data_IF_702689390705
#
_entry.id   IF_702689390705
#
_cell.length_a   1.000
_cell.length_b   1.000
_cell.length_c   1.000
_cell.angle_alpha   90.00
_cell.angle_beta   90.00
_cell.angle_gamma   90.00
#
_symmetry.space_group_name_H-M   'P 1'
#
loop_
_entity.id
_entity.type
_entity.pdbx_description
1 polymer ?
#
# COMPACT_ATOMS: atom_id res chain seq x y z
N UNK A 1 -30.38 -14.65 8.73
CA UNK A 1 -30.28 -16.56 8.09
C UNK A 1 -31.04 -17.37 7.70
N UNK A 2 -31.41 -18.51 7.11
CA UNK A 2 -32.49 -18.98 6.63
C UNK A 2 -31.88 -20.20 8.46
N UNK A 3 -32.50 -20.68 8.59
CA UNK A 3 -32.76 -21.92 9.89
C UNK A 3 -32.28 -23.42 8.90
N UNK A 4 -31.44 -23.95 10.17
CA UNK A 4 -31.09 -25.21 9.50
C UNK A 4 -32.74 -25.91 9.14
N UNK A 5 -33.64 -26.23 9.93
CA UNK A 5 -34.98 -26.80 9.23
C UNK A 5 -35.63 -26.45 8.60
N UNK A 6 -35.06 -25.65 7.46
CA UNK A 6 -36.00 -25.23 6.35
C UNK A 6 -34.94 -25.58 5.01
N UNK A 7 -33.49 -26.21 5.34
CA UNK A 7 -32.60 -26.32 4.63
C UNK A 7 -32.65 -27.69 3.46
N UNK A 8 -32.49 -27.48 2.54
CA UNK A 8 -32.67 -28.63 1.55
C UNK A 8 -31.42 -29.57 1.84
N UNK A 9 -31.44 -30.70 1.31
CA UNK A 9 -30.20 -31.79 1.63
C UNK A 9 -29.10 -31.46 0.88
N UNK A 10 -28.73 -30.73 -0.51
CA UNK A 10 -28.40 -30.12 -1.14
C UNK A 10 -27.37 -28.65 -0.62
N UNK A 11 -28.46 -27.58 0.10
CA UNK A 11 -27.86 -26.72 0.68
C UNK A 11 -27.34 -27.13 2.11
N UNK A 12 -27.50 -27.95 2.79
CA UNK A 12 -27.25 -28.71 4.15
C UNK A 12 -25.67 -29.61 3.41
N UNK A 13 -26.01 -30.13 2.35
CA UNK A 13 -24.35 -31.26 1.90
C UNK A 13 -23.29 -29.65 1.79
N UNK A 14 -23.39 -28.77 1.00
CA UNK A 14 -22.34 -27.78 1.23
C UNK A 14 -22.17 -26.49 2.20
N UNK A 15 -22.76 -26.90 3.50
CA UNK A 15 -22.39 -26.38 4.73
C UNK A 15 -21.40 -26.33 5.38
N UNK A 16 -20.76 -25.99 5.63
CA UNK A 16 -19.17 -26.44 6.11
C UNK A 16 -19.34 -27.35 7.51
N UNK A 17 -20.07 -26.54 8.38
CA UNK A 17 -19.96 -27.13 9.81
C UNK A 17 -20.72 -28.74 9.27
N UNK A 18 -21.63 -28.65 8.56
CA UNK A 18 -21.70 -30.07 8.32
C UNK A 18 -21.13 -31.10 7.74
N UNK A 19 -20.74 -30.79 6.63
CA UNK A 19 -19.38 -31.45 5.98
C UNK A 19 -18.31 -31.80 7.07
N UNK A 20 -17.97 -30.72 7.99
CA UNK A 20 -16.57 -30.95 8.74
C UNK A 20 -17.47 -32.23 10.07
N UNK A 21 -18.76 -32.28 10.33
CA UNK A 21 -18.89 -33.03 11.04
C UNK A 21 -19.38 -34.94 10.64
N UNK A 22 -19.61 -34.63 9.66
CA UNK A 22 -19.66 -35.82 8.58
C UNK A 22 -18.05 -36.45 8.05
N UNK A 23 -17.18 -35.79 8.17
CA UNK A 23 -15.94 -36.03 7.24
C UNK A 23 -15.21 -36.41 9.18
N UNK A 24 -15.28 -35.65 9.88
CA UNK A 24 -14.66 -35.37 11.24
C UNK A 24 -15.58 -35.97 12.46
N UNK A 25 -15.69 -36.98 12.35
CA UNK A 25 -16.93 -37.63 13.54
C UNK A 25 -15.82 -37.40 15.27
N UNK A 26 -15.15 -37.37 15.14
CA UNK A 26 -14.10 -37.50 16.54
C UNK A 26 -14.50 -35.63 17.00
N UNK A 27 -14.80 -34.47 16.20
CA UNK A 27 -14.71 -33.56 16.63
C UNK A 27 -15.96 -33.48 17.41
N UNK A 28 -16.14 -33.40 18.95
CA UNK A 28 -16.73 -33.81 19.78
C UNK A 28 -17.71 -32.34 20.02
N UNK A 29 -17.35 -31.29 20.14
CA UNK A 29 -18.30 -29.61 19.66
C UNK A 29 -19.44 -29.91 18.64
N UNK A 30 -18.71 -30.14 17.65
CA UNK A 30 -19.50 -30.46 16.37
C UNK A 30 -20.61 -31.36 16.17
N UNK A 31 -20.02 -32.59 16.74
CA UNK A 31 -20.98 -34.08 16.91
C UNK A 31 -21.83 -33.68 17.92
N UNK A 32 -21.87 -33.04 18.93
CA UNK A 32 -23.00 -32.85 20.18
C UNK A 32 -24.11 -31.93 19.43
N UNK A 33 -23.60 -31.08 18.90
CA UNK A 33 -24.63 -29.92 18.53
C UNK A 33 -25.39 -30.74 17.04
N UNK A 34 -24.47 -31.28 16.32
CA UNK A 34 -25.92 -31.82 14.99
C UNK A 34 -26.69 -33.53 15.82
N UNK A 35 -25.69 -34.20 17.01
CA UNK A 35 -26.72 -35.12 17.70
C UNK A 35 -28.29 -34.45 18.31
N UNK A 36 -27.72 -33.38 18.98
CA UNK A 36 -28.92 -32.83 19.73
C UNK A 36 -29.78 -32.02 18.80
N UNK A 37 -29.67 -31.48 17.47
CA UNK A 37 -30.27 -30.86 16.69
C UNK A 37 -31.12 -31.25 16.08
N UNK A 38 -30.75 -32.91 15.85
CA UNK A 38 -31.30 -33.90 14.81
C UNK A 38 -32.37 -34.24 16.16
N UNK A 39 -32.00 -34.65 17.22
CA UNK A 39 -33.01 -34.81 18.05
C UNK A 39 -34.51 -33.77 18.27
N UNK A 40 -34.30 -32.95 18.08
CA UNK A 40 -35.24 -31.61 18.22
C UNK A 40 -35.51 -32.04 16.88
N UNK A 41 -35.31 -32.24 15.52
CA UNK A 41 -35.59 -32.03 14.33
C UNK A 41 -36.01 -33.71 13.41
N UNK A 42 -36.64 -34.82 14.14
CA UNK A 42 -36.70 -35.89 13.77
C UNK A 42 -36.85 -36.33 12.46
N UNK A 43 -37.95 -35.20 11.91
CA UNK A 43 -38.19 -34.82 10.56
C UNK A 43 -37.43 -34.46 9.91
N UNK A 44 -36.31 -34.12 9.69
CA UNK A 44 -35.12 -33.66 8.97
C UNK A 44 -33.43 -34.98 8.75
N UNK A 45 -34.49 -36.52 9.17
CA UNK A 45 -33.54 -37.24 9.56
C UNK A 45 -33.42 -37.35 8.17
N UNK A 46 -34.37 -37.34 6.92
CA UNK A 46 -34.88 -38.07 5.39
C UNK A 46 -33.22 -37.11 4.60
N UNK A 47 -33.57 -35.88 5.33
CA UNK A 47 -33.26 -34.72 4.57
C UNK A 47 -31.31 -34.99 4.57
N UNK A 48 -31.24 -35.17 5.71
CA UNK A 48 -29.61 -35.47 6.56
C UNK A 48 -29.34 -36.64 6.29
N UNK A 49 -29.78 -38.09 6.23
CA UNK A 49 -29.43 -38.75 5.32
C UNK A 49 -28.75 -38.57 3.94
N UNK A 50 -29.60 -38.09 3.02
CA UNK A 50 -29.49 -37.40 1.65
C UNK A 50 -28.17 -36.28 1.53
N UNK A 51 -28.23 -35.59 2.60
CA UNK A 51 -27.06 -34.83 2.51
C UNK A 51 -25.85 -35.55 3.01
N UNK A 52 -25.77 -36.52 3.79
CA UNK A 52 -24.67 -37.44 4.13
C UNK A 52 -24.66 -38.28 2.79
N UNK A 53 -25.40 -38.55 1.79
CA UNK A 53 -24.69 -39.11 1.06
C UNK A 53 -24.16 -38.34 -0.27
N UNK A 54 -25.14 -37.20 -0.15
CA UNK A 54 -24.40 -36.14 -1.46
C UNK A 54 -22.54 -35.94 -0.78
N UNK A 55 -22.49 -35.17 0.68
CA UNK A 55 -21.10 -35.10 1.11
C UNK A 55 -20.34 -36.49 0.80
N UNK A 56 -20.40 -37.48 0.87
CA UNK A 56 -19.58 -38.98 0.85
C UNK A 56 -19.42 -38.95 -0.61
N UNK A 57 -20.10 -38.69 -2.11
CA UNK A 57 -20.42 -39.27 -3.05
C UNK A 57 -19.06 -37.65 -3.30
N UNK A 58 -18.94 -37.27 -2.54
CA UNK A 58 -18.54 -35.44 -2.65
C UNK A 58 -16.82 -36.02 -2.20
N UNK A 59 -16.66 -36.92 -1.33
CA UNK A 59 -15.42 -36.80 -0.24
C UNK A 59 -14.61 -38.07 -1.19
N UNK A 60 -15.33 -38.76 -1.74
CA UNK A 60 -14.55 -40.02 -2.43
C UNK A 60 -13.55 -39.61 -3.44
N UNK A 61 -13.60 -38.11 -3.67
CA UNK A 61 -12.48 -37.70 -4.71
C UNK A 61 -11.68 -36.60 -3.96
N UNK A 62 -11.69 -36.67 -2.87
CA UNK A 62 -10.66 -35.85 -2.05
C UNK A 62 -9.20 -36.99 -2.66
N UNK A 63 -8.32 -35.72 -2.98
CA UNK A 63 -7.01 -36.45 -3.51
C UNK A 63 -6.41 -36.80 -2.32
N UNK A 64 -5.88 -38.20 -2.23
CA UNK A 64 -5.16 -38.97 -1.26
C UNK A 64 -4.39 -38.36 -0.78
N UNK A 65 -4.39 -37.42 0.65
CA UNK A 65 -3.43 -36.32 0.82
C UNK A 65 -1.90 -37.10 1.00
N UNK A 66 -1.48 -36.47 -0.43
CA UNK A 66 0.04 -36.93 -0.64
C UNK A 66 1.20 -36.70 0.51
N UNK A 67 1.66 -37.86 1.23
CA UNK A 67 2.18 -37.67 1.92
C UNK A 67 3.54 -36.20 1.78
N UNK A 68 3.90 -35.82 2.76
CA UNK A 68 5.16 -34.57 2.85
C UNK A 68 5.93 -34.36 2.15
N UNK A 69 6.63 -36.02 1.92
CA UNK A 69 8.03 -36.53 1.20
C UNK A 69 7.06 -36.12 -0.67
N UNK A 70 5.84 -37.38 -0.85
CA UNK A 70 5.37 -36.87 -2.19
C UNK A 70 5.46 -35.93 -2.98
N UNK A 71 4.98 -34.77 -1.81
CA UNK A 71 4.52 -33.09 -2.34
C UNK A 71 5.96 -32.90 -2.29
N UNK A 72 6.96 -32.93 -1.32
CA UNK A 72 8.21 -32.77 -1.86
C UNK A 72 8.95 -32.95 -3.06
N UNK A 73 8.71 -34.44 -3.57
CA UNK A 73 9.18 -34.78 -5.02
C UNK A 73 8.91 -34.34 -6.11
N UNK A 74 7.56 -33.97 -5.79
CA UNK A 74 6.64 -33.36 -7.26
C UNK A 74 6.67 -31.95 -6.88
N UNK A 75 7.14 -30.83 -6.05
CA UNK A 75 7.31 -30.02 -6.50
C UNK A 75 9.09 -29.64 -6.98
N UNK A 76 9.53 -30.38 -6.09
CA UNK A 76 11.43 -30.42 -6.95
C UNK A 76 11.07 -30.59 -8.40
N UNK A 77 10.47 -31.58 -9.38
CA UNK A 77 10.22 -31.88 -10.37
C UNK A 77 9.79 -31.15 -11.16
N UNK A 78 8.69 -29.94 -10.53
CA UNK A 78 8.25 -28.45 -11.13
C UNK A 78 9.43 -28.00 -10.80
N UNK A 79 9.86 -27.43 -10.06
CA UNK A 79 11.36 -26.28 -9.83
C UNK A 79 12.00 -26.99 -10.63
N UNK A 80 12.68 -27.64 -11.46
CA UNK A 80 13.35 -28.29 -12.12
C UNK A 80 13.05 -27.94 -13.61
N UNK A 81 11.42 -28.47 -13.68
CA UNK A 81 11.30 -28.05 -15.00
C UNK A 81 11.01 -26.57 -15.59
N UNK A 82 11.26 -25.49 -14.55
CA UNK A 82 11.11 -24.64 -14.57
C UNK A 82 12.27 -23.80 -14.98
N UNK A 83 13.45 -24.39 -14.10
CA UNK A 83 15.11 -23.56 -14.58
C UNK A 83 15.69 -24.21 -15.83
N UNK A 84 14.84 -25.38 -16.48
CA UNK A 84 15.15 -25.61 -18.00
C UNK A 84 14.51 -24.86 -18.76
N UNK A 85 13.23 -23.54 -18.52
CA UNK A 85 12.90 -22.59 -19.93
C UNK A 85 14.10 -22.06 -19.94
N UNK A 86 14.73 -21.84 -21.34
CA UNK A 86 15.92 -20.92 -21.39
C UNK A 86 15.41 -19.50 -20.97
N UNK A 87 15.90 -19.00 -20.60
CA UNK A 87 15.97 -17.44 -20.24
C UNK A 87 15.30 -16.92 -21.11
N UNK A 88 14.25 -16.17 -21.05
CA UNK A 88 13.40 -15.20 -22.38
C UNK A 88 14.93 -13.94 -22.14
N UNK A 89 15.53 -14.29 -22.50
CA UNK A 89 16.71 -13.24 -22.64
C UNK A 89 16.38 -12.54 -24.50
N UNK A 90 16.88 -11.20 -24.14
CA UNK A 90 16.25 -10.26 -24.87
C UNK A 90 14.97 -9.66 -25.24
N UNK A 91 14.16 -9.10 -23.98
CA UNK A 91 13.58 -7.95 -24.03
C UNK A 91 14.61 -6.63 -24.44
N UNK A 92 15.01 -6.46 -25.71
CA UNK A 92 15.84 -5.49 -25.99
C UNK A 92 15.78 -3.87 -25.16
N UNK A 93 17.54 -3.41 -24.85
CA UNK A 93 17.23 -2.50 -24.12
C UNK A 93 17.04 -1.04 -24.52
N UNK A 94 17.03 -1.27 -25.41
CA UNK A 94 16.60 -0.25 -26.98
C UNK A 94 15.20 0.39 -26.91
N UNK A 95 14.46 -0.28 -26.15
CA UNK A 95 12.87 0.22 -26.40
C UNK A 95 12.12 0.89 -24.92
N UNK A 96 13.06 0.84 -23.65
CA UNK A 96 13.42 0.74 -22.53
C UNK A 96 13.51 1.75 -22.33
N UNK A 97 14.43 3.15 -23.27
CA UNK A 97 15.14 4.36 -23.10
C UNK A 97 13.98 5.43 -23.77
N UNK A 98 12.92 4.69 -24.92
CA UNK A 98 11.87 5.36 -25.24
C UNK A 98 10.69 5.75 -24.26
N UNK A 99 10.52 4.72 -23.18
CA UNK A 99 9.51 4.55 -22.38
C UNK A 99 9.57 5.53 -20.90
N UNK A 100 10.96 5.68 -20.65
CA UNK A 100 11.16 6.22 -19.62
C UNK A 100 10.93 7.59 -18.92
N UNK A 101 10.54 8.12 -20.36
CA UNK A 101 10.25 10.19 -20.28
C UNK A 101 9.30 10.57 -20.84
N UNK A 102 8.14 9.67 -20.96
CA UNK A 102 6.75 10.12 -21.28
C UNK A 102 5.74 10.46 -20.03
N UNK A 103 6.63 10.34 -18.73
CA UNK A 103 6.48 10.72 -17.77
C UNK A 103 6.44 12.44 -17.04
N UNK A 104 8.06 12.52 -17.81
CA UNK A 104 8.03 14.20 -17.71
C UNK A 104 7.84 15.29 -18.56
N UNK A 105 7.03 14.72 -19.67
CA UNK A 105 6.08 14.97 -20.72
C UNK A 105 5.02 15.79 -20.41
N UNK A 106 4.43 15.08 -19.46
CA UNK A 106 3.02 15.15 -18.65
C UNK A 106 3.09 16.11 -17.10
N UNK A 107 4.74 16.37 -16.75
CA UNK A 107 4.23 17.84 -15.56
C UNK A 107 5.05 18.36 -15.81
N UNK A 108 5.52 19.16 -16.94
CA UNK A 108 6.28 20.05 -17.43
C UNK A 108 5.56 21.27 -17.44
N UNK A 109 4.10 21.20 -17.57
CA UNK A 109 3.37 21.88 -17.35
C UNK A 109 2.85 23.28 -16.31
N UNK A 110 2.54 22.13 -15.07
CA UNK A 110 2.58 22.33 -13.38
C UNK A 110 3.87 22.95 -13.34
N UNK A 111 5.35 22.28 -13.93
CA UNK A 111 6.89 22.83 -13.67
C UNK A 111 7.09 24.27 -13.92
N UNK A 112 6.85 24.87 -15.33
CA UNK A 112 6.39 26.04 -15.99
C UNK A 112 5.38 27.10 -14.92
N UNK A 113 4.48 26.60 -14.99
CA UNK A 113 3.55 27.54 -14.01
C UNK A 113 4.00 27.66 -12.87
N UNK A 114 4.66 27.07 -11.84
CA UNK A 114 5.11 27.01 -10.93
C UNK A 114 6.59 28.19 -10.87
N UNK A 115 7.31 27.75 -11.98
CA UNK A 115 8.77 28.63 -11.86
C UNK A 115 8.34 29.94 -12.30
N UNK A 116 7.45 30.28 -13.15
CA UNK A 116 6.89 31.63 -13.32
C UNK A 116 6.28 32.20 -12.41
N UNK A 117 5.40 31.56 -11.29
CA UNK A 117 4.52 32.24 -10.40
C UNK A 117 5.45 32.33 -9.65
N UNK A 118 6.84 31.94 -9.15
CA UNK A 118 7.89 32.15 -8.31
C UNK A 118 9.06 33.29 -8.70
N UNK A 119 9.26 33.33 -9.68
CA UNK A 119 10.06 34.14 -10.63
C UNK A 119 9.12 35.50 -10.11
N UNK A 120 7.34 35.44 -10.76
CA UNK A 120 6.61 36.58 -10.51
C UNK A 120 6.42 37.22 -9.25
N UNK A 121 6.62 36.28 -8.03
CA UNK A 121 6.29 36.75 -6.54
C UNK A 121 7.48 37.72 -6.07
N UNK A 122 8.94 36.83 -6.44
CA UNK A 122 9.97 37.77 -6.30
C UNK A 122 10.43 38.91 -7.15
N UNK A 123 9.72 38.82 -8.30
CA UNK A 123 10.10 40.20 -8.93
C UNK A 123 9.34 41.21 -8.13
N UNK A 124 8.14 40.61 -7.99
CA UNK A 124 6.81 41.89 -6.97
C UNK A 124 7.72 42.75 -6.26
N UNK A 125 8.41 41.38 -5.22
CA UNK A 125 9.01 41.98 -4.18
C UNK A 125 10.05 43.14 -4.16
N UNK A 126 10.48 42.99 -5.78
CA UNK A 126 11.66 43.73 -5.92
C UNK A 126 11.19 45.34 -6.41
N UNK A 127 10.25 44.94 -6.80
CA UNK A 127 9.43 46.26 -7.13
C UNK A 127 8.38 47.19 -5.84
N UNK A 128 8.44 46.27 -5.19
CA UNK A 128 7.56 47.08 -4.04
C UNK A 128 8.09 46.68 -2.62
N UNK A 129 8.85 46.31 -2.47
CA UNK A 129 9.87 46.81 -1.19
C UNK A 129 10.52 47.73 -0.78
N UNK A 130 9.90 49.12 -1.10
CA UNK A 130 10.34 50.43 -0.23
C UNK A 130 9.65 50.19 1.27
N UNK A 131 9.65 49.28 1.82
CA UNK A 131 9.10 48.39 3.05
C UNK A 131 10.26 47.75 3.59
N UNK A 132 11.16 48.22 4.34
CA UNK A 132 11.98 47.63 5.75
C UNK A 132 11.30 47.11 6.92
N UNK A 133 11.00 45.70 6.34
CA UNK A 133 10.77 45.09 7.76
C UNK A 133 11.49 44.74 8.39
N UNK A 134 12.07 45.13 10.10
CA UNK A 134 12.13 45.40 10.49
C UNK A 134 12.14 43.89 11.38
N UNK A 135 13.08 43.06 11.71
CA UNK A 135 12.43 41.95 12.46
C UNK A 135 12.96 42.66 13.94
N UNK A 136 12.74 42.58 15.19
CA UNK A 136 12.57 42.67 16.62
C UNK A 136 12.71 41.34 17.21
N UNK A 137 14.53 41.02 17.42
CA UNK A 137 14.82 39.93 17.99
C UNK A 137 14.37 40.64 19.63
N UNK A 138 13.56 39.88 20.58
CA UNK A 138 14.00 40.21 22.15
C UNK A 138 15.26 39.32 22.13
N UNK A 139 15.90 40.17 22.77
CA UNK A 139 17.77 39.89 23.53
C UNK A 139 16.66 39.87 24.52
N UNK A 140 17.22 38.65 25.80
CA UNK A 140 17.45 38.63 26.91
C UNK A 140 17.71 40.00 27.53
N UNK A 141 16.86 40.30 28.57
CA UNK A 141 16.80 41.90 29.93
C UNK A 141 18.09 42.63 29.72
N UNK A 142 17.42 43.56 29.45
CA UNK A 142 18.04 45.10 30.10
C UNK A 142 19.59 46.16 29.74
N UNK A 143 19.42 46.42 28.76
CA UNK A 143 19.44 48.14 28.83
C UNK A 143 19.97 48.96 27.75
N UNK A 144 18.78 49.41 26.91
CA UNK A 144 18.88 50.56 26.10
C UNK A 144 19.84 50.68 24.62
N UNK A 145 18.89 50.98 23.54
CA UNK A 145 19.31 50.91 22.31
C UNK A 145 20.09 52.58 22.44
N UNK A 146 20.62 52.73 20.75
CA UNK A 146 20.97 54.16 20.49
C UNK A 146 21.09 53.49 18.82
N UNK A 147 19.80 53.93 17.77
CA UNK A 147 19.75 53.40 16.31
C UNK A 147 19.80 54.99 16.22
N UNK A 148 20.85 54.89 15.23
CA UNK A 148 20.55 56.44 14.03
C UNK A 148 20.32 55.79 12.83
N UNK A 149 19.67 55.81 12.16
CA UNK A 149 19.35 55.57 10.79
C UNK A 149 19.75 57.02 9.95
N UNK A 150 20.38 56.92 8.90
CA UNK A 150 20.11 58.11 8.35
C UNK A 150 20.67 57.48 6.77
N UNK A 151 19.88 57.05 6.10
CA UNK A 151 19.51 57.18 4.68
C UNK A 151 20.11 58.41 4.03
N UNK A 152 20.70 58.48 2.96
CA UNK A 152 20.62 59.21 1.51
C UNK A 152 21.72 60.30 1.66
N UNK A 153 22.16 60.53 0.27
CA UNK A 153 22.83 61.95 -0.30
C UNK A 153 24.47 62.19 -0.26
N UNK A 154 25.04 62.36 -0.94
CA UNK A 154 26.26 63.38 -1.74
C UNK A 154 26.71 63.73 -1.51
N UNK A 155 28.09 63.04 -2.11
CA UNK A 155 29.11 64.34 -3.12
C UNK A 155 29.91 65.10 -2.46
N UNK A 156 31.15 64.89 -1.66
CA UNK A 156 32.22 65.94 -1.84
C UNK A 156 33.44 65.21 -1.50
N UNK A 157 34.23 65.18 -2.55
CA UNK A 157 35.13 66.18 -3.52
C UNK A 157 36.13 65.76 -2.29
N UNK A 158 37.78 65.48 -2.88
CA UNK A 158 38.81 66.21 -2.45
C UNK A 158 40.00 65.90 -1.05
N UNK A 159 40.79 65.10 -1.56
CA UNK A 159 42.46 65.87 -1.07
C UNK A 159 42.81 65.04 0.70
N UNK A 160 43.89 64.08 0.73
CA UNK A 160 45.27 64.27 1.03
C UNK A 160 46.02 63.41 0.52
N UNK A 161 47.14 63.36 0.11
CA UNK A 161 48.44 62.62 -0.43
C UNK A 161 49.28 62.40 1.17
N UNK A 162 49.53 61.49 1.13
CA UNK A 162 50.88 61.23 2.02
C UNK A 162 51.29 59.99 2.20
N UNK A 163 51.77 59.66 0.99
CA UNK A 163 53.34 59.33 0.44
C UNK A 163 53.87 58.38 1.87
N UNK A 164 54.76 57.58 1.81
CA UNK A 164 55.86 57.25 2.11
C UNK A 164 56.40 55.62 2.79
N UNK A 165 57.32 55.03 2.41
CA UNK A 165 58.42 53.79 3.47
C UNK A 165 57.60 52.80 2.68
N UNK A 166 58.33 51.52 2.18
CA UNK A 166 59.11 51.43 2.42
C UNK A 166 60.38 50.52 1.25
#
# INVERSE_FOLDING_TARGET
MKPYSEYTAEELATERLFIRWIRHPEDSPIRIFWEQWLQKHPHMSGTVSSARELVRSVSDWELEEMSGEETGSLWNRIRTSIELLPEIERLDPSLKALATNWNFLRWSAGILVVIGLFLGVVFWESGASGNSFSQTIMCENDTLQVTVNQDSTSKEIERKNRSSLK
#
